data_IF_531122062637
#
_entry.id   IF_531122062637
#
_cell.length_a   1.000
_cell.length_b   1.000
_cell.length_c   1.000
_cell.angle_alpha   90.00
_cell.angle_beta   90.00
_cell.angle_gamma   90.00
#
_symmetry.space_group_name_H-M   'P 1'
#
loop_
_entity.id
_entity.type
_entity.pdbx_description
1 polymer ?
#
# COMPACT_ATOMS: atom_id res chain seq x y z
N UNK A 1 6.52 3.32 -38.22
CA UNK A 1 6.17 3.64 -36.63
C UNK A 1 7.25 3.17 -36.09
N UNK A 2 7.75 4.42 -35.22
CA UNK A 2 8.91 3.50 -34.62
C UNK A 2 8.04 2.78 -33.42
N UNK A 3 8.76 1.20 -33.30
CA UNK A 3 8.14 0.42 -32.28
C UNK A 3 8.00 0.99 -30.72
N UNK A 4 7.36 1.35 -29.94
CA UNK A 4 7.03 1.38 -28.93
C UNK A 4 7.80 0.70 -27.70
N UNK A 5 8.94 1.64 -27.39
CA UNK A 5 9.65 0.86 -26.09
C UNK A 5 9.59 0.74 -25.10
N UNK A 6 8.73 -0.17 -24.16
CA UNK A 6 8.50 -0.32 -22.48
C UNK A 6 9.52 -0.80 -22.02
N UNK A 7 9.56 -0.21 -20.73
CA UNK A 7 10.57 -0.56 -19.89
C UNK A 7 10.17 -0.78 -18.59
N UNK A 8 10.51 -1.85 -18.27
CA UNK A 8 9.67 -2.41 -16.91
C UNK A 8 10.96 -2.64 -16.15
N UNK A 9 11.06 -1.76 -15.01
CA UNK A 9 12.17 -1.95 -13.34
C UNK A 9 11.65 -2.65 -12.58
N UNK A 10 12.39 -3.89 -12.15
CA UNK A 10 11.87 -4.43 -11.26
C UNK A 10 12.48 -4.53 -9.76
N UNK A 11 11.76 -4.83 -8.74
CA UNK A 11 12.39 -4.73 -7.51
C UNK A 11 12.93 -6.21 -7.30
N UNK A 12 11.81 -7.03 -7.62
CA UNK A 12 12.11 -8.97 -7.71
C UNK A 12 12.50 -9.04 -6.32
N UNK A 13 12.16 -8.62 -5.30
CA UNK A 13 12.20 -8.78 -4.02
C UNK A 13 11.63 -9.77 -3.68
N UNK A 14 10.10 -9.67 -3.91
CA UNK A 14 9.53 -10.84 -3.41
C UNK A 14 8.31 -11.75 -4.61
N UNK A 15 8.10 -13.03 -4.44
CA UNK A 15 7.01 -13.84 -5.24
C UNK A 15 5.97 -13.29 -5.75
N UNK A 16 5.48 -12.47 -5.06
CA UNK A 16 4.05 -12.02 -5.45
C UNK A 16 4.48 -10.71 -6.85
N UNK A 17 5.81 -10.07 -6.22
CA UNK A 17 6.52 -9.01 -7.65
C UNK A 17 7.07 -10.15 -8.62
N UNK A 18 7.83 -11.13 -8.64
CA UNK A 18 8.16 -11.80 -9.98
C UNK A 18 6.51 -11.81 -10.79
N UNK A 19 5.60 -12.56 -10.13
CA UNK A 19 4.81 -13.35 -10.88
C UNK A 19 3.68 -11.77 -11.31
N UNK A 20 3.51 -10.77 -10.57
CA UNK A 20 3.23 -9.83 -11.33
C UNK A 20 3.87 -9.12 -12.80
N UNK A 21 5.51 -9.55 -12.69
CA UNK A 21 6.43 -8.69 -13.34
C UNK A 21 5.93 -9.91 -14.84
N UNK A 22 5.92 -11.08 -14.86
CA UNK A 22 5.82 -12.46 -15.19
C UNK A 22 4.30 -12.06 -16.18
N UNK A 23 3.16 -12.03 -15.41
CA UNK A 23 1.64 -11.58 -16.10
C UNK A 23 2.31 -10.27 -16.89
N UNK A 24 2.81 -9.39 -16.47
CA UNK A 24 2.42 -8.28 -16.80
C UNK A 24 3.21 -8.51 -18.15
N UNK A 25 4.62 -9.05 -18.45
CA UNK A 25 5.02 -8.96 -19.52
C UNK A 25 3.90 -10.51 -20.91
N UNK A 26 3.57 -11.22 -19.97
CA UNK A 26 2.74 -12.29 -20.90
C UNK A 26 1.40 -11.60 -21.64
N UNK A 27 1.07 -10.53 -20.78
CA UNK A 27 -0.10 -9.60 -21.13
C UNK A 27 0.21 -8.73 -22.60
N UNK A 28 1.19 -8.10 -22.19
CA UNK A 28 1.47 -7.36 -23.08
C UNK A 28 2.06 -8.13 -24.35
N UNK A 29 2.73 -8.80 -24.38
CA UNK A 29 3.19 -9.88 -25.93
C UNK A 29 1.56 -10.40 -26.25
N UNK A 30 0.67 -10.61 -25.10
CA UNK A 30 -0.67 -11.27 -26.11
C UNK A 30 -1.44 -10.01 -27.12
N UNK A 31 -1.32 -8.36 -26.44
CA UNK A 31 -2.45 -7.50 -26.38
C UNK A 31 -1.65 -6.70 -27.26
N UNK A 32 -0.41 -6.36 -27.56
CA UNK A 32 0.55 -4.90 -27.93
C UNK A 32 1.82 -5.94 -29.17
N UNK A 33 1.04 -5.79 -30.38
CA UNK A 33 1.53 -6.30 -31.48
C UNK A 33 2.65 -5.08 -31.66
N UNK A 34 3.82 -5.02 -31.86
CA UNK A 34 5.40 -4.23 -32.59
C UNK A 34 5.21 -3.62 -31.29
N UNK A 35 5.41 -3.66 -30.23
CA UNK A 35 6.07 -3.14 -29.08
C UNK A 35 7.42 -4.45 -28.58
N UNK A 36 8.69 -3.71 -28.40
CA UNK A 36 9.81 -3.96 -27.36
C UNK A 36 9.27 -3.74 -25.75
N UNK A 37 9.47 -4.90 -25.55
CA UNK A 37 9.99 -4.91 -24.15
C UNK A 37 11.00 -5.15 -23.49
N UNK A 38 11.53 -4.10 -22.40
CA UNK A 38 12.87 -5.19 -21.80
C UNK A 38 12.38 -4.64 -20.60
N UNK A 39 12.60 -5.66 -19.42
CA UNK A 39 12.74 -5.34 -18.39
C UNK A 39 14.33 -5.91 -17.56
N UNK A 40 14.08 -4.83 -16.38
CA UNK A 40 15.91 -4.33 -15.72
C UNK A 40 15.36 -4.57 -14.04
N UNK A 41 16.54 -5.02 -13.29
CA UNK A 41 16.70 -4.93 -11.97
C UNK A 41 16.47 -3.64 -11.81
N UNK A 42 16.27 -2.84 -9.99
CA UNK A 42 16.05 -1.59 -10.65
C UNK A 42 17.62 -0.87 -10.21
N UNK A 43 18.55 -1.69 -9.52
CA UNK A 43 19.96 -1.19 -8.92
C UNK A 43 21.15 -1.52 -10.67
N UNK A 44 20.37 -1.87 -11.79
CA UNK A 44 20.94 -1.89 -12.75
C UNK A 44 20.26 -0.80 -13.94
N UNK A 45 19.44 -0.19 -13.41
CA UNK A 45 18.99 0.98 -14.15
C UNK A 45 19.40 2.75 -14.20
N UNK A 46 19.57 2.85 -15.38
CA UNK A 46 20.45 4.22 -15.26
C UNK A 46 19.24 5.09 -15.87
N UNK A 47 19.19 6.74 -15.91
CA UNK A 47 18.38 7.60 -16.35
C UNK A 47 18.35 7.30 -17.56
N UNK A 48 19.89 6.84 -18.59
CA UNK A 48 19.95 6.78 -19.89
C UNK A 48 18.79 5.93 -20.45
N UNK A 49 18.44 4.34 -19.74
CA UNK A 49 17.53 3.29 -19.74
C UNK A 49 16.21 4.30 -19.84
N UNK A 50 15.69 4.58 -18.65
CA UNK A 50 14.64 5.52 -18.55
C UNK A 50 13.98 6.87 -19.33
N UNK A 51 15.04 7.64 -19.96
CA UNK A 51 15.33 8.19 -21.08
C UNK A 51 14.76 7.93 -22.20
N UNK A 52 15.47 6.59 -22.83
CA UNK A 52 15.05 6.08 -23.88
C UNK A 52 13.86 5.65 -24.56
N UNK A 53 13.33 5.20 -23.03
CA UNK A 53 11.90 4.47 -23.12
C UNK A 53 10.84 5.24 -23.30
N UNK A 54 9.56 4.46 -24.07
CA UNK A 54 8.39 5.98 -24.35
C UNK A 54 7.79 5.45 -23.19
N UNK A 55 7.59 4.26 -22.38
CA UNK A 55 6.99 3.92 -21.38
C UNK A 55 7.98 3.69 -20.25
N UNK A 56 7.61 3.84 -18.76
CA UNK A 56 8.32 3.15 -18.00
C UNK A 56 7.45 2.58 -16.65
N UNK A 57 6.91 1.24 -16.54
CA UNK A 57 6.66 0.81 -15.31
C UNK A 57 8.01 0.01 -14.30
N UNK A 58 7.02 0.83 -13.31
CA UNK A 58 8.22 -0.02 -12.17
C UNK A 58 7.25 -0.70 -11.18
N UNK A 59 7.85 -1.80 -10.95
CA UNK A 59 7.43 -2.71 -10.05
C UNK A 59 7.93 -2.94 -8.50
N UNK A 60 7.79 -2.58 -7.45
CA UNK A 60 7.77 -2.45 -6.32
C UNK A 60 8.30 -1.00 -5.40
N UNK A 61 8.62 -1.11 -4.27
CA UNK A 61 8.91 1.06 -3.68
C UNK A 61 10.51 0.58 -4.30
N UNK A 62 11.44 0.21 -4.12
CA UNK A 62 12.70 0.19 -4.65
C UNK A 62 13.13 0.90 -6.11
N UNK A 63 12.24 0.18 -7.18
CA UNK A 63 12.04 0.28 -8.39
C UNK A 63 12.03 1.87 -8.97
N UNK A 64 10.56 2.01 -8.01
CA UNK A 64 9.92 3.42 -7.93
C UNK A 64 10.72 4.74 -7.86
N UNK A 65 11.39 4.59 -6.67
CA UNK A 65 12.55 5.23 -6.20
C UNK A 65 13.10 5.61 -6.94
N UNK A 66 13.96 4.67 -7.48
CA UNK A 66 15.12 4.75 -8.32
C UNK A 66 14.66 5.72 -10.01
N UNK A 67 13.69 4.93 -10.59
CA UNK A 67 13.16 5.65 -11.60
C UNK A 67 12.77 7.36 -11.28
N UNK A 68 11.92 7.39 -10.09
CA UNK A 68 11.43 9.10 -9.86
C UNK A 68 12.62 9.58 -9.65
N UNK A 69 13.86 9.23 -9.16
CA UNK A 69 15.04 10.30 -9.27
C UNK A 69 15.65 10.70 -10.38
N UNK A 70 15.06 9.96 -11.92
CA UNK A 70 15.98 9.94 -12.67
C UNK A 70 14.98 11.34 -13.93
N UNK A 71 15.83 12.22 -14.05
CA UNK A 71 15.61 13.11 -14.71
C UNK A 71 14.87 12.98 -16.29
N UNK A 72 13.77 12.09 -16.59
CA UNK A 72 12.95 11.68 -17.72
C UNK A 72 12.27 11.93 -18.17
N UNK A 73 11.81 12.73 -19.44
CA UNK A 73 10.34 12.87 -19.85
C UNK A 73 9.02 11.57 -19.87
N UNK A 74 9.66 10.35 -20.26
CA UNK A 74 8.97 9.26 -20.32
C UNK A 74 7.91 9.22 -19.30
N UNK A 75 7.11 8.56 -19.52
CA UNK A 75 5.61 9.10 -18.82
C UNK A 75 5.72 7.01 -17.49
N UNK A 76 5.73 7.42 -16.34
CA UNK A 76 5.98 6.53 -15.04
C UNK A 76 4.23 5.83 -14.81
N UNK A 77 3.98 4.83 -14.80
CA UNK A 77 3.56 3.90 -14.01
C UNK A 77 4.23 2.58 -12.68
N UNK A 78 3.86 3.40 -12.03
CA UNK A 78 4.28 2.59 -10.65
C UNK A 78 3.20 1.28 -9.97
N UNK A 79 3.86 0.48 -10.25
CA UNK A 79 3.14 -0.41 -9.21
C UNK A 79 3.44 -1.31 -8.30
N UNK A 80 2.76 -2.07 -7.63
CA UNK A 80 2.84 -2.88 -5.95
C UNK A 80 4.15 -2.24 -4.62
N UNK A 81 3.46 -0.84 -4.69
CA UNK A 81 3.80 0.25 -3.46
C UNK A 81 2.54 1.02 -2.65
N UNK A 82 2.69 0.92 -1.90
CA UNK A 82 1.46 1.97 -0.84
C UNK A 82 1.35 2.91 -1.44
N UNK A 83 0.43 3.62 -1.15
CA UNK A 83 -0.07 4.89 -1.32
C UNK A 83 1.25 6.41 -0.33
N UNK A 84 1.10 5.86 0.78
CA UNK A 84 2.17 6.34 1.14
C UNK A 84 3.52 6.79 0.14
N UNK A 85 4.14 5.42 0.04
CA UNK A 85 5.04 5.30 -0.96
C UNK A 85 5.18 5.82 -1.99
N UNK A 86 4.06 6.19 -2.47
CA UNK A 86 3.63 6.67 -3.81
C UNK A 86 4.04 8.38 -3.66
N UNK A 87 3.02 8.47 -2.43
CA UNK A 87 3.33 10.26 -2.34
C UNK A 87 4.73 11.09 -1.95
N UNK A 88 5.43 9.89 -1.24
CA UNK A 88 6.51 10.36 -1.13
C UNK A 88 7.81 10.18 -2.46
N UNK A 89 7.43 9.91 -3.63
CA UNK A 89 8.20 9.99 -4.70
C UNK A 89 8.46 11.71 -5.08
N UNK A 90 9.53 11.72 -5.48
CA UNK A 90 9.58 13.09 -6.53
C UNK A 90 8.80 12.97 -7.09
N UNK A 91 8.24 13.98 -8.10
CA UNK A 91 7.51 14.74 -8.91
C UNK A 91 8.03 15.28 -9.87
N UNK A 92 8.41 15.48 -10.57
CA UNK A 92 8.64 16.16 -11.99
C UNK A 92 7.80 16.85 -12.84
N UNK A 93 7.40 18.07 -13.02
CA UNK A 93 6.55 18.92 -13.97
C UNK A 93 6.44 18.75 -15.31
N UNK A 94 7.64 17.98 -15.62
CA UNK A 94 7.25 17.65 -17.53
C UNK A 94 7.20 16.25 -17.79
N UNK A 95 7.14 15.48 -16.37
CA UNK A 95 6.73 14.20 -16.26
C UNK A 95 5.29 13.54 -15.77
N UNK A 96 4.53 12.96 -16.90
CA UNK A 96 3.30 11.70 -16.57
C UNK A 96 4.01 10.72 -15.59
N UNK A 97 2.91 10.83 -14.51
CA UNK A 97 3.14 10.07 -13.73
C UNK A 97 1.81 9.04 -12.54
N UNK A 98 2.09 7.87 -12.64
CA UNK A 98 0.23 7.58 -12.16
C UNK A 98 0.79 6.65 -11.18
N UNK A 99 0.12 5.49 -10.25
CA UNK A 99 0.24 4.41 -9.67
C UNK A 99 -1.16 3.69 -9.59
N UNK A 100 -0.75 2.41 -9.22
CA UNK A 100 -1.51 1.50 -8.77
C UNK A 100 -1.38 0.85 -7.54
N UNK A 101 -1.82 1.47 -6.54
CA UNK A 101 -1.75 1.35 -5.39
C UNK A 101 -2.07 0.15 -4.33
N UNK A 102 -1.28 -0.36 -3.47
CA UNK A 102 -1.45 -2.05 -2.88
C UNK A 102 -3.14 -1.77 -1.92
N UNK A 103 -3.40 -0.54 -1.21
CA UNK A 103 -3.63 0.24 -0.22
C UNK A 103 -5.71 0.00 -0.76
N UNK A 104 -6.31 -0.43 0.16
CA UNK A 104 -7.42 -0.67 -0.50
C UNK A 104 -8.35 0.29 -0.19
N UNK A 105 -9.83 0.83 -0.78
CA UNK A 105 -10.10 2.14 -0.08
C UNK A 105 -10.98 1.40 1.13
N UNK A 106 -10.83 2.67 2.03
CA UNK A 106 -11.69 2.35 3.51
C UNK A 106 -12.88 1.83 3.28
N UNK A 107 -13.70 2.06 2.20
CA UNK A 107 -15.39 2.32 2.12
C UNK A 107 -15.33 0.25 1.95
N UNK A 108 -13.67 -0.17 0.80
CA UNK A 108 -14.16 -1.45 0.52
C UNK A 108 -14.35 -2.52 1.58
N UNK A 109 -13.06 -1.86 2.70
CA UNK A 109 -12.92 -2.41 4.10
C UNK A 109 -13.33 -2.52 4.56
N UNK A 110 -14.69 -1.11 5.40
CA UNK A 110 -15.32 -1.17 5.87
C UNK A 110 -16.84 -2.46 5.79
N UNK A 111 -17.17 -2.45 4.13
CA UNK A 111 -17.63 -3.43 3.89
C UNK A 111 -17.50 -4.61 3.55
N UNK A 112 -16.32 -5.38 3.90
CA UNK A 112 -15.71 -6.35 4.01
C UNK A 112 -16.68 -6.42 6.05
N UNK A 113 -15.93 -6.16 6.43
CA UNK A 113 -16.13 -6.27 8.20
C UNK A 113 -17.45 -6.16 8.13
N UNK A 114 -18.58 -5.34 7.78
CA UNK A 114 -20.04 -5.38 7.74
C UNK A 114 -20.24 -7.11 7.14
N UNK A 115 -19.64 -7.43 5.88
CA UNK A 115 -20.02 -8.40 5.66
C UNK A 115 -19.60 -9.82 6.16
N UNK A 116 -18.39 -9.74 6.82
CA UNK A 116 -17.64 -11.04 7.36
C UNK A 116 -18.27 -10.91 8.97
N UNK A 117 -18.60 -9.45 9.74
CA UNK A 117 -19.12 -10.05 11.16
C UNK A 117 -20.17 -8.93 11.50
N UNK A 118 -21.26 -9.19 10.71
CA UNK A 118 -22.72 -8.24 10.88
C UNK A 118 -22.65 -7.99 12.17
N UNK A 119 -22.47 -8.80 13.27
CA UNK A 119 -23.10 -8.70 14.80
C UNK A 119 -22.01 -7.61 15.20
N UNK A 120 -20.97 -6.81 14.85
CA UNK A 120 -19.92 -5.96 15.90
C UNK A 120 -20.48 -4.73 14.88
N UNK A 121 -20.53 -3.82 15.91
CA UNK A 121 -21.56 -2.38 15.50
C UNK A 121 -20.54 -1.61 15.44
N UNK A 122 -19.19 -1.88 15.69
CA UNK A 122 -17.63 -0.60 16.09
C UNK A 122 -16.58 -1.50 15.45
N UNK A 123 -15.85 -0.44 15.28
CA UNK A 123 -14.13 -0.50 14.30
C UNK A 123 -13.29 0.33 15.69
N UNK A 124 -12.53 -0.40 16.00
CA UNK A 124 -11.24 0.18 16.64
C UNK A 124 -9.82 0.61 15.10
N UNK A 125 -9.14 1.77 15.97
CA UNK A 125 -8.27 2.11 14.98
C UNK A 125 -7.07 2.51 16.14
N UNK A 126 -5.93 2.19 15.61
CA UNK A 126 -4.77 2.65 15.90
C UNK A 126 -3.49 3.41 15.10
N UNK A 127 -3.74 4.64 15.20
CA UNK A 127 -2.70 5.43 14.53
C UNK A 127 -1.42 5.27 15.27
N UNK A 128 -0.42 5.44 14.52
CA UNK A 128 1.12 6.36 14.89
C UNK A 128 1.61 7.59 13.80
N UNK A 129 3.04 7.61 13.65
CA UNK A 129 3.46 8.86 12.58
C UNK A 129 3.17 8.47 11.47
N UNK A 130 3.02 6.89 10.81
CA UNK A 130 2.94 6.94 9.47
C UNK A 130 1.83 6.35 9.13
N UNK A 131 0.61 6.39 9.77
CA UNK A 131 -0.41 6.33 9.28
C UNK A 131 -1.90 7.39 10.13
N UNK A 132 -0.99 8.48 9.97
CA UNK A 132 -1.79 9.77 10.42
C UNK A 132 -3.07 10.41 9.24
N UNK A 133 -2.64 9.82 7.87
CA UNK A 133 -3.38 9.83 6.43
C UNK A 133 -4.48 9.08 6.52
N UNK A 134 -4.43 7.84 7.20
CA UNK A 134 -4.69 6.53 6.81
C UNK A 134 -6.04 6.35 7.93
N UNK A 135 -5.86 6.89 9.03
CA UNK A 135 -6.85 6.42 9.60
C UNK A 135 -8.44 7.57 9.74
N UNK A 136 -8.02 9.02 9.15
CA UNK A 136 -9.09 9.77 9.27
C UNK A 136 -10.32 9.06 8.02
N UNK A 137 -9.56 8.85 6.78
CA UNK A 137 -10.68 8.35 5.86
C UNK A 137 -11.25 6.72 6.62
N UNK A 138 -10.53 6.23 7.15
CA UNK A 138 -11.13 4.77 7.53
C UNK A 138 -12.37 5.27 8.51
N UNK A 139 -12.13 6.15 9.96
CA UNK A 139 -13.07 6.49 10.60
C UNK A 139 -14.15 7.47 9.67
N UNK A 140 -14.20 8.14 8.83
CA UNK A 140 -15.23 8.39 8.30
C UNK A 140 -16.10 7.35 7.32
N UNK A 141 -15.30 6.37 6.72
CA UNK A 141 -16.11 4.96 5.58
C UNK A 141 -16.69 4.60 6.75
N UNK A 142 -16.66 4.29 8.12
CA UNK A 142 -16.86 3.61 9.43
C UNK A 142 -17.76 4.28 9.50
N UNK A 143 -18.09 5.75 10.02
CA UNK A 143 -19.01 6.74 10.57
C UNK A 143 -20.46 6.45 9.52
N UNK A 144 -19.79 6.86 8.10
CA UNK A 144 -21.05 6.78 6.97
C UNK A 144 -21.97 5.16 6.81
N UNK A 145 -20.82 4.54 7.21
CA UNK A 145 -21.55 2.74 7.19
C UNK A 145 -22.76 2.69 8.56
N UNK A 146 -22.65 4.04 9.74
CA UNK A 146 -22.90 3.83 10.76
C UNK A 146 -22.54 2.77 11.89
N UNK A 147 -21.45 2.73 11.48
CA UNK A 147 -20.54 2.06 12.62
C UNK A 147 -19.84 2.87 13.27
N UNK A 148 -20.15 2.28 14.73
CA UNK A 148 -18.84 3.21 16.10
C UNK A 148 -17.91 3.14 15.71
N UNK A 149 -16.87 3.85 16.07
CA UNK A 149 -15.46 4.49 15.75
C UNK A 149 -15.09 4.67 17.32
N UNK A 150 -13.65 3.69 17.93
CA UNK A 150 -13.19 3.91 18.55
C UNK A 150 -11.51 4.32 18.22
N UNK A 151 -10.56 5.24 18.00
CA UNK A 151 -9.73 5.60 17.79
C UNK A 151 -8.53 5.99 19.00
N UNK A 152 -7.42 5.81 18.85
CA UNK A 152 -6.12 6.24 19.02
C UNK A 152 -5.00 6.40 18.80
N UNK A 153 -4.28 7.18 18.89
CA UNK A 153 -2.78 7.95 18.50
C UNK A 153 -1.70 7.37 19.11
N UNK A 154 -0.77 7.01 19.17
CA UNK A 154 0.52 6.78 19.69
C UNK A 154 1.32 7.61 18.81
N UNK A 155 3.07 7.77 19.64
CA UNK A 155 4.32 8.48 19.13
C UNK A 155 4.69 7.32 19.37
N UNK A 156 4.89 6.44 20.58
CA UNK A 156 5.59 5.39 20.85
C UNK A 156 5.30 4.04 21.30
N UNK A 157 6.10 2.87 20.98
CA UNK A 157 5.67 1.61 21.03
C UNK A 157 4.78 1.44 22.22
N UNK A 158 5.75 2.19 23.51
CA UNK A 158 5.52 1.84 24.66
C UNK A 158 4.09 2.16 25.34
N UNK A 159 3.46 3.25 24.05
CA UNK A 159 2.19 3.54 24.50
C UNK A 159 0.89 2.75 23.97
N UNK A 160 1.17 1.98 23.23
CA UNK A 160 -0.27 1.11 22.25
C UNK A 160 -0.50 0.11 23.65
N UNK A 161 -0.04 -0.30 24.40
CA UNK A 161 -0.86 -1.22 25.68
C UNK A 161 -2.34 -0.12 26.06
N UNK A 162 -1.78 0.80 26.78
CA UNK A 162 -2.73 2.06 26.55
C UNK A 162 -4.15 2.42 25.96
N UNK A 163 -3.28 2.08 24.59
CA UNK A 163 -4.42 2.81 23.47
C UNK A 163 -5.07 1.71 23.19
N UNK A 164 -4.84 -0.13 23.18
CA UNK A 164 -4.91 -0.97 23.10
C UNK A 164 -6.52 -0.61 24.08
N UNK A 165 -6.40 -0.52 25.38
CA UNK A 165 -7.33 -0.91 26.47
C UNK A 165 -8.41 0.09 26.33
N UNK A 166 -7.97 1.62 25.18
CA UNK A 166 -8.93 2.43 25.60
C UNK A 166 -9.97 2.01 23.67
N UNK A 167 -8.93 1.93 23.22
CA UNK A 167 -10.25 1.45 22.27
C UNK A 167 -11.28 -0.05 21.45
N UNK A 168 -10.59 -0.88 22.85
CA UNK A 168 -10.88 -2.17 22.43
C UNK A 168 -11.88 -2.27 24.31
N UNK A 169 -12.36 -0.99 24.66
CA UNK A 169 -12.96 -1.01 25.96
C UNK A 169 -14.21 -1.98 25.83
N UNK A 170 -15.01 -1.81 24.66
CA UNK A 170 -16.22 -2.50 24.30
C UNK A 170 -15.35 -3.18 22.83
N UNK A 171 -16.36 -4.73 22.53
CA UNK A 171 -15.95 -5.38 21.47
C UNK A 171 -15.73 -4.25 20.09
N UNK A 172 -15.19 -4.54 19.61
CA UNK A 172 -14.91 -4.03 18.05
C UNK A 172 -14.39 -4.54 17.41
N UNK A 173 -13.96 -4.47 16.00
CA UNK A 173 -12.93 -4.73 14.86
C UNK A 173 -12.33 -3.85 15.10
N UNK A 174 -11.04 -4.47 15.10
CA UNK A 174 -9.34 -3.60 15.35
C UNK A 174 -8.84 -3.72 13.47
N UNK A 175 -9.04 -2.38 13.31
CA UNK A 175 -8.31 -2.65 11.78
C UNK A 175 -6.84 -2.67 11.80
N UNK A 176 -6.25 -3.18 11.37
CA UNK A 176 -4.52 -2.68 11.09
C UNK A 176 -4.32 -1.91 10.19
N UNK A 177 -3.43 -0.80 10.30
CA UNK A 177 -2.64 -0.14 9.50
C UNK A 177 -1.65 -0.53 9.69
N UNK A 178 -1.21 -0.14 7.84
CA UNK A 178 0.52 -0.53 7.85
C UNK A 178 1.80 0.87 8.95
N UNK A 179 1.35 0.91 9.97
CA UNK A 179 2.26 1.61 10.88
C UNK A 179 3.51 1.17 11.73
N UNK A 180 5.01 0.59 11.56
CA UNK A 180 5.48 0.21 12.07
C UNK A 180 5.50 0.52 13.79
N UNK A 181 5.19 1.65 14.16
CA UNK A 181 5.11 1.87 15.57
C UNK A 181 4.06 1.36 16.25
N UNK A 182 3.13 0.86 15.42
CA UNK A 182 1.85 -0.21 15.62
C UNK A 182 1.88 -1.28 16.02
N UNK A 183 1.73 -1.92 14.20
CA UNK A 183 1.66 -3.41 13.51
C UNK A 183 3.36 -3.69 13.26
N UNK A 184 3.98 -4.19 14.34
CA UNK A 184 5.47 -4.73 13.90
C UNK A 184 5.81 -6.58 14.44
N UNK A 185 6.61 -7.43 14.61
CA UNK A 185 6.95 -8.60 14.83
C UNK A 185 7.13 -8.40 16.15
N UNK A 186 7.38 -7.49 16.79
CA UNK A 186 7.43 -7.15 18.32
C UNK A 186 6.38 -7.36 19.30
N UNK A 187 5.11 -6.43 18.39
CA UNK A 187 3.80 -5.50 18.73
C UNK A 187 2.94 -6.84 18.52
N UNK A 188 2.60 -7.01 17.40
CA UNK A 188 1.91 -7.78 16.60
C UNK A 188 1.05 -9.34 17.80
N UNK A 189 2.11 -10.20 18.00
CA UNK A 189 1.71 -10.83 19.53
C UNK A 189 0.35 -10.37 20.58
N UNK A 190 0.97 -9.30 20.81
CA UNK A 190 0.32 -8.60 22.30
C UNK A 190 -0.45 -8.26 21.61
N UNK A 191 -0.76 -7.48 20.30
CA UNK A 191 -2.15 -6.98 20.18
C UNK A 191 -2.97 -8.18 19.99
N UNK A 192 -2.88 -9.10 18.97
CA UNK A 192 -4.02 -10.13 18.92
C UNK A 192 -3.92 -10.82 20.38
N UNK A 193 -3.37 -11.19 21.19
CA UNK A 193 -3.63 -11.37 22.76
C UNK A 193 -4.45 -10.76 23.07
N UNK A 194 -4.52 -9.19 23.31
CA UNK A 194 -5.37 -8.25 23.78
C UNK A 194 -6.72 -8.38 22.99
N UNK A 195 -6.70 -7.74 21.77
CA UNK A 195 -7.77 -8.19 20.87
C UNK A 195 -8.38 -9.43 21.37
N UNK A 196 -8.03 -11.01 21.68
CA UNK A 196 -8.66 -11.68 21.80
C UNK A 196 -9.54 -12.02 22.88
N UNK A 197 -8.45 -11.04 24.06
CA UNK A 197 -9.14 -11.02 25.52
C UNK A 197 -10.64 -10.25 25.93
N UNK A 198 -10.75 -9.25 24.53
CA UNK A 198 -11.95 -8.36 24.75
C UNK A 198 -12.73 -9.38 23.44
N UNK A 199 -12.62 -9.82 22.85
CA UNK A 199 -13.19 -10.56 21.65
C UNK A 199 -13.66 -9.37 20.63
N UNK A 200 -12.21 -8.68 20.18
CA UNK A 200 -12.41 -8.30 19.16
C UNK A 200 -11.34 -8.75 18.02
N UNK A 201 -12.00 -8.93 16.84
CA UNK A 201 -11.01 -9.81 15.94
C UNK A 201 -9.95 -8.69 15.48
N UNK A 202 -8.91 -8.78 14.61
CA UNK A 202 -8.45 -8.04 14.30
C UNK A 202 -8.11 -8.06 12.49
N UNK A 203 -8.48 -7.11 11.62
CA UNK A 203 -8.39 -7.40 10.09
C UNK A 203 -7.07 -6.73 9.84
N UNK A 204 -6.27 -7.58 9.40
CA UNK A 204 -5.14 -7.27 8.76
C UNK A 204 -5.10 -6.50 7.40
N UNK A 205 -3.90 -5.91 7.41
CA UNK A 205 -3.48 -5.19 5.63
C UNK A 205 -2.92 -5.75 4.81
N UNK A 206 -2.22 -7.10 4.76
CA UNK A 206 -2.03 -7.80 4.33
C UNK A 206 -1.25 -9.44 4.84
#
# INVERSE_FOLDING_TARGET
QAAQRILVVTSAETPAQIEAVDSLQAKLREEVSGRSFETRPWDQTSAEHTRTADIVVTVGTPAARTVAGHASPAPVLHILLSAHNYASLPSHPDRRQSAIVLDQPPSRLIALVQLALPTLQRIALIGGSQSEELVPPLARAASDARLGVAQASISRENELFGALQTVLSEPAVLIATPDPTVFNRFTVQNILLTAFRHRSPVLGFS
#
